data_IF_240178824497
#
_entry.id   IF_240178824497
#
_cell.length_a   1.000
_cell.length_b   1.000
_cell.length_c   1.000
_cell.angle_alpha   90.00
_cell.angle_beta   90.00
_cell.angle_gamma   90.00
#
_symmetry.space_group_name_H-M   'P 1'
#
loop_
_entity.id
_entity.type
_entity.pdbx_description
1 polymer ?
#
# COMPACT_ATOMS: atom_id res chain seq x y z
N UNK A 1 1.94 -3.49 -10.64
CA UNK A 1 1.35 -2.85 -9.94
C UNK A 1 1.96 -3.20 -8.27
N UNK A 2 2.60 -1.62 -7.71
CA UNK A 2 3.87 -1.83 -6.69
C UNK A 2 3.96 -3.21 -5.88
N UNK A 3 2.51 -2.54 -5.14
CA UNK A 3 2.56 -3.74 -3.87
C UNK A 3 2.62 -5.54 -4.40
N UNK A 4 1.90 -5.50 -5.26
CA UNK A 4 1.60 -6.95 -5.88
C UNK A 4 3.18 -7.27 -6.89
N UNK A 5 4.08 -6.28 -7.22
CA UNK A 5 5.25 -7.15 -7.75
C UNK A 5 5.87 -7.06 -6.62
N UNK A 6 5.90 -7.03 -5.42
CA UNK A 6 6.46 -6.84 -4.35
C UNK A 6 6.16 -7.83 -2.95
N UNK A 7 4.71 -8.81 -4.29
CA UNK A 7 4.28 -9.79 -3.16
C UNK A 7 3.57 -9.30 -1.89
N UNK A 8 3.15 -8.40 -2.20
CA UNK A 8 2.41 -7.81 -0.63
C UNK A 8 1.15 -7.93 -0.99
N UNK A 9 0.06 -8.17 -0.06
CA UNK A 9 -1.26 -8.77 -0.52
C UNK A 9 -2.01 -7.37 0.35
N UNK A 10 -2.81 -6.91 -0.38
CA UNK A 10 -4.00 -5.78 0.14
C UNK A 10 -5.26 -6.56 0.28
N UNK A 11 -5.79 -5.47 1.39
CA UNK A 11 -7.23 -5.62 1.19
C UNK A 11 -7.55 -4.43 0.55
N UNK A 12 -8.72 -4.14 0.09
CA UNK A 12 -9.29 -2.63 -0.65
C UNK A 12 -10.89 -2.21 -0.42
N UNK A 13 -11.17 -1.53 0.44
CA UNK A 13 -12.64 -0.92 0.91
C UNK A 13 -12.62 0.06 -0.01
N UNK A 14 -13.00 0.24 -0.75
CA UNK A 14 -14.13 1.49 -1.97
C UNK A 14 -15.38 1.75 -0.78
N UNK A 15 -14.95 3.66 -0.52
CA UNK A 15 -16.15 4.19 -0.24
C UNK A 15 -16.74 5.11 -1.30
N UNK A 16 -17.15 5.94 -1.23
CA UNK A 16 -18.37 6.77 -1.74
C UNK A 16 -17.29 7.86 -1.90
N UNK A 17 -16.46 8.59 -0.76
CA UNK A 17 -15.71 9.41 -0.91
C UNK A 17 -14.10 8.90 -1.25
N UNK A 18 -13.65 8.06 -1.05
CA UNK A 18 -12.17 7.90 -1.14
C UNK A 18 -11.99 6.10 -1.25
N UNK A 19 -11.05 5.64 -1.74
CA UNK A 19 -10.47 4.61 -1.92
C UNK A 19 -9.61 3.92 -0.79
N UNK A 20 -9.60 2.43 0.32
CA UNK A 20 -8.94 2.77 1.19
C UNK A 20 -7.95 0.99 0.66
N UNK A 21 -7.06 1.46 0.44
CA UNK A 21 -5.49 -0.50 0.65
C UNK A 21 -5.03 -0.73 2.11
N UNK A 22 -5.54 -1.64 2.53
CA UNK A 22 -4.71 -1.99 3.65
C UNK A 22 -3.96 -3.34 3.72
N UNK A 23 -2.86 -3.15 4.17
CA UNK A 23 -1.95 -4.25 4.19
C UNK A 23 -2.00 -4.70 5.84
N UNK A 24 -0.98 -5.96 5.79
CA UNK A 24 -0.94 -6.74 6.92
C UNK A 24 0.10 -5.76 7.70
N UNK A 25 -0.04 -5.62 9.23
CA UNK A 25 0.82 -4.70 9.79
C UNK A 25 2.30 -5.20 9.90
N UNK A 26 2.92 -6.34 10.09
CA UNK A 26 3.32 -6.59 9.32
C UNK A 26 4.44 -6.69 8.37
N UNK A 27 3.78 -6.08 7.69
CA UNK A 27 4.11 -5.50 6.10
C UNK A 27 4.25 -3.65 5.46
N UNK A 28 3.75 -3.18 6.43
CA UNK A 28 3.04 -1.82 6.69
C UNK A 28 4.99 -1.16 5.94
N UNK A 29 6.06 -1.56 6.54
CA UNK A 29 7.04 -0.70 6.32
C UNK A 29 7.88 -1.32 4.95
N UNK A 30 8.02 -2.45 5.10
CA UNK A 30 7.85 -3.29 3.02
C UNK A 30 7.13 -2.23 2.69
N UNK A 31 5.67 -2.08 2.71
CA UNK A 31 4.78 -1.62 1.78
C UNK A 31 4.92 0.23 1.43
N UNK A 32 5.12 0.59 2.54
CA UNK A 32 5.96 2.04 2.48
C UNK A 32 6.85 2.63 1.77
N UNK A 33 8.27 1.28 1.89
CA UNK A 33 9.34 1.52 1.02
C UNK A 33 9.09 1.17 -0.38
N UNK A 34 8.21 0.28 -0.66
CA UNK A 34 7.96 -0.35 -2.26
C UNK A 34 6.83 1.21 -2.66
N UNK A 35 6.26 1.19 -2.02
CA UNK A 35 5.51 2.67 -2.61
C UNK A 35 6.48 4.03 -2.97
N UNK A 36 7.18 4.11 -1.92
CA UNK A 36 8.33 5.19 -2.22
C UNK A 36 9.22 5.44 -3.19
N UNK A 37 10.07 3.95 -3.71
CA UNK A 37 10.75 3.66 -4.49
C UNK A 37 9.68 3.80 -5.99
N UNK A 38 8.39 3.66 -6.11
CA UNK A 38 7.75 3.80 -7.19
C UNK A 38 7.11 4.74 -7.00
N UNK A 39 7.57 6.03 -6.53
CA UNK A 39 7.59 7.38 -6.50
C UNK A 39 6.21 8.29 -5.83
N UNK A 40 5.88 7.22 -5.66
CA UNK A 40 4.50 7.54 -3.85
C UNK A 40 4.81 8.17 -3.10
N UNK A 41 4.18 9.21 -2.59
CA UNK A 41 4.48 10.18 -1.25
C UNK A 41 3.87 9.71 0.00
N UNK A 42 4.65 9.20 0.82
CA UNK A 42 3.73 8.23 2.07
C UNK A 42 3.76 9.44 3.26
N UNK A 43 2.79 9.40 3.84
CA UNK A 43 2.64 10.31 5.22
C UNK A 43 2.74 9.44 6.28
N UNK A 44 3.22 9.82 7.65
CA UNK A 44 3.72 9.30 8.72
C UNK A 44 2.73 9.64 10.34
#
# INVERSE_FOLDING_TARGET
DPLADAGLSIFAISTFETDYVLVKAADLEPAIRVLERAGHQVRR
#
